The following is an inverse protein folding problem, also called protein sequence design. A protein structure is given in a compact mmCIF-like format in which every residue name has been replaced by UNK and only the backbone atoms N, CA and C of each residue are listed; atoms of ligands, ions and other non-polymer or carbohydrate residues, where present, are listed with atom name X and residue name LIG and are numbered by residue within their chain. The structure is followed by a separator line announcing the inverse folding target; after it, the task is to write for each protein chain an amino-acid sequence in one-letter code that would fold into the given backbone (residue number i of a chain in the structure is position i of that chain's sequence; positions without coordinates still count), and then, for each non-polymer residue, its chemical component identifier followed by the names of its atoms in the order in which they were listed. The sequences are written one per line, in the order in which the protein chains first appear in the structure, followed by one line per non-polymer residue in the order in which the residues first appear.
data_IF_073802357483
#
_entry.id   IF_073802357483
#
_cell.length_a   1.000
_cell.length_b   1.000
_cell.length_c   1.000
_cell.angle_alpha   90.00
_cell.angle_beta   90.00
_cell.angle_gamma   90.00
#
_symmetry.space_group_name_H-M   'P 1'
#
loop_
_entity.id
_entity.type
_entity.pdbx_description
1 polymer ?
#
# COMPACT_ATOMS: atom_id res chain seq x y z
N UNK A 1 18.87 -5.62 1.81
CA UNK A 1 17.76 -6.50 2.02
C UNK A 1 16.98 -6.36 0.77
N UNK A 2 15.75 -7.14 -0.11
CA UNK A 2 15.47 -7.26 -0.82
C UNK A 2 13.99 -5.54 -0.57
N UNK A 3 13.75 -4.85 -1.47
CA UNK A 3 13.03 -3.98 -1.09
C UNK A 3 11.61 -4.20 -1.27
N UNK A 4 10.71 -4.23 -0.70
CA UNK A 4 9.16 -4.56 -0.96
C UNK A 4 8.72 -4.27 -2.50
N UNK A 5 9.43 -2.97 -3.02
CA UNK A 5 8.76 -2.94 -4.41
C UNK A 5 9.25 -4.83 -5.29
N UNK A 6 10.20 -4.93 -4.81
CA UNK A 6 10.65 -6.29 -5.93
C UNK A 6 9.27 -7.24 -5.76
N UNK A 7 9.02 -7.62 -4.38
CA UNK A 7 8.20 -8.61 -4.05
C UNK A 7 6.60 -8.35 -4.86
N UNK A 8 6.05 -6.94 -4.17
CA UNK A 8 4.95 -6.06 -4.98
C UNK A 8 5.18 -6.44 -6.62
N UNK A 9 6.16 -6.09 -7.43
CA UNK A 9 7.31 -6.21 -8.86
C UNK A 9 6.19 -7.80 -9.10
N UNK A 10 6.66 -8.97 -8.63
CA UNK A 10 6.30 -10.41 -8.24
C UNK A 10 4.93 -10.69 -8.80
N UNK A 11 4.34 -10.34 -7.38
CA UNK A 11 3.04 -10.64 -7.15
C UNK A 11 1.90 -10.35 -8.36
N UNK A 12 2.47 -8.88 -8.62
CA UNK A 12 1.48 -7.72 -9.63
C UNK A 12 2.01 -7.77 -10.95
N UNK A 13 2.43 -9.10 -11.58
CA UNK A 13 3.27 -9.15 -12.92
C UNK A 13 4.18 -8.17 -13.46
N UNK A 14 4.65 -7.52 -12.73
CA UNK A 14 5.61 -6.00 -13.32
C UNK A 14 4.30 -4.77 -13.22
N UNK A 15 3.06 -5.02 -12.89
CA UNK A 15 2.61 -3.72 -13.16
C UNK A 15 2.93 -2.44 -12.10
N UNK A 16 2.89 -1.43 -12.65
CA UNK A 16 3.51 -0.04 -12.38
C UNK A 16 2.21 0.42 -11.41
N UNK A 17 0.86 0.16 -11.97
CA UNK A 17 -0.16 0.77 -11.21
C UNK A 17 -1.08 -0.69 -10.56
N UNK A 18 -1.74 -0.42 -9.37
CA UNK A 18 -2.56 -0.98 -8.62
C UNK A 18 -3.73 -0.76 -8.49
N UNK A 19 -5.16 -0.93 -9.02
CA UNK A 19 -6.29 -1.16 -8.59
C UNK A 19 -6.56 -0.79 -7.11
N UNK A 20 -7.40 0.08 -6.22
CA UNK A 20 -8.30 0.03 -4.62
C UNK A 20 -7.86 -1.19 -4.03
N UNK A 21 -8.57 -2.13 -4.67
CA UNK A 21 -8.60 -3.39 -4.25
C UNK A 21 -7.25 -4.31 -3.83
N UNK A 22 -6.47 -4.39 -4.72
CA UNK A 22 -4.99 -4.77 -4.97
C UNK A 22 -4.30 -3.88 -3.99
N UNK A 23 -3.83 -2.19 -4.19
CA UNK A 23 -3.46 -2.26 -2.97
C UNK A 23 -4.21 -2.18 -1.70
N UNK A 24 -5.72 -2.31 -1.30
CA UNK A 24 -6.25 -2.42 0.34
C UNK A 24 -5.13 -4.29 0.55
N UNK A 25 -5.69 -5.47 -0.24
CA UNK A 25 -5.49 -6.97 -0.16
C UNK A 25 -3.31 -6.72 0.12
N UNK A 26 -2.91 -5.79 -0.46
CA UNK A 26 -1.25 -5.46 -0.57
C UNK A 26 -1.33 -5.01 1.01
N UNK A 27 -1.75 -4.21 1.76
CA UNK A 27 -1.82 -3.01 2.83
C UNK A 27 -2.80 -4.17 4.03
N UNK A 28 -3.10 -5.01 3.92
CA UNK A 28 -4.05 -6.20 4.65
C UNK A 28 -5.40 -5.31 5.22
N UNK A 29 -5.98 -4.42 4.37
CA UNK A 29 -7.16 -3.27 4.80
C UNK A 29 -8.20 -4.21 3.92
N UNK A 30 -9.69 -4.21 4.33
CA UNK A 30 -10.49 -4.26 3.30
C UNK A 30 -11.12 -3.16 2.69
N UNK A 31 -11.35 -3.92 1.27
CA UNK A 31 -11.59 -2.57 0.24
C UNK A 31 -12.18 -1.52 0.43
N UNK A 32 -13.27 -2.04 1.12
CA UNK A 32 -14.87 -1.11 1.50
C UNK A 32 -14.12 -0.37 2.93
N UNK A 33 -13.02 -0.35 3.31
CA UNK A 33 -12.51 0.57 4.29
C UNK A 33 -11.60 1.37 3.84
N UNK A 34 -11.18 0.95 2.58
CA UNK A 34 -10.39 1.88 1.72
C UNK A 34 -10.58 2.79 1.18
N UNK A 35 -12.10 2.39 0.25
CA UNK A 35 -13.19 3.56 -0.60
C UNK A 35 -13.83 4.37 1.09
N UNK A 36 -14.10 4.29 1.78
CA UNK A 36 -14.38 4.86 2.94
C UNK A 36 -13.69 5.85 3.67
N UNK A 37 -12.13 5.67 3.42
CA UNK A 37 -10.67 6.28 4.04
C UNK A 37 -10.55 7.04 2.72
N UNK A 38 -10.88 6.93 1.50
CA UNK A 38 -10.75 8.47 0.36
C UNK A 38 -12.16 8.57 0.39
N UNK A 39 -12.98 8.62 0.33
CA UNK A 39 -14.28 9.51 0.51
C UNK A 39 -14.08 10.16 2.20
N UNK A 40 -13.35 10.18 2.89
CA UNK A 40 -12.79 10.58 4.06
C UNK A 40 -11.65 11.63 4.24
N UNK A 41 -11.21 11.99 3.14
CA UNK A 41 -9.33 12.19 2.78
C UNK A 41 -8.75 11.69 4.02
N UNK A 42 -8.37 10.17 4.40
CA UNK A 42 -7.48 9.24 5.19
C UNK A 42 -6.95 8.02 4.81
N UNK A 43 -7.26 8.24 3.17
CA UNK A 43 -6.40 7.02 3.07
C UNK A 43 -4.83 7.09 2.95
N UNK A 44 -4.05 6.10 3.26
CA UNK A 44 -3.04 6.52 3.33
C UNK A 44 -1.95 6.49 2.50
N UNK A 45 -2.38 5.91 1.19
CA UNK A 45 -1.68 5.54 0.64
C UNK A 45 -1.86 7.65 -0.86
N UNK A 46 -0.96 8.03 -1.46
CA UNK A 46 -1.33 8.72 -2.55
C UNK A 46 -1.84 7.81 -3.66
N UNK A 47 -2.67 8.93 -4.23
CA UNK A 47 -4.25 7.74 -5.40
C UNK A 47 -4.61 8.53 -6.34
N UNK A 48 -4.30 8.76 -7.45
CA UNK A 48 -5.52 9.09 -8.69
C UNK A 48 -6.75 8.51 -9.15
N UNK A 49 -7.91 9.37 -9.54
CA UNK A 49 -8.84 8.95 -10.34
C UNK A 49 -8.37 8.65 -11.61
N UNK A 50 -9.30 7.77 -12.59
CA UNK A 50 -9.06 7.81 -13.62
C UNK A 50 -10.42 6.87 -14.06
N UNK A 51 -11.64 8.08 -14.77
CA UNK A 51 -12.62 7.83 -14.30
C UNK A 51 -13.64 7.10 -13.20
N UNK A 52 -13.80 5.78 -13.27
CA UNK A 52 -14.89 5.01 -11.91
C UNK A 52 -13.69 4.32 -11.51
N UNK A 53 -12.17 4.90 -11.43
CA UNK A 53 -11.09 3.49 -10.79
C UNK A 53 -10.28 4.38 -10.13
N UNK A 54 -9.67 4.53 -9.47
CA UNK A 54 -8.85 4.65 -8.28
C UNK A 54 -7.12 3.83 -8.62
N UNK A 55 -5.95 4.44 -9.14
CA UNK A 55 -5.15 4.09 -9.38
C UNK A 55 -4.42 4.35 -8.26
N UNK A 56 -3.46 3.27 -7.81
CA UNK A 56 -2.27 3.40 -7.03
C UNK A 56 -1.07 2.70 -7.55
N UNK A 57 0.22 4.17 -7.46
CA UNK A 57 1.80 3.64 -7.75
C UNK A 57 1.80 2.31 -7.14
N UNK A 58 2.13 1.29 -7.28
CA UNK A 58 3.05 0.37 -6.71
C UNK A 58 4.86 0.37 -5.75
N UNK A 59 5.18 1.97 -6.58
CA UNK A 59 5.71 1.91 -5.61
C UNK A 59 5.19 2.74 -4.70
N UNK A 60 4.70 3.56 -4.22
CA UNK A 60 3.97 4.14 -3.25
C UNK A 60 3.16 2.84 -2.09
N UNK A 61 3.01 1.97 -2.92
CA UNK A 61 2.68 0.63 -1.88
C UNK A 61 4.04 0.03 -0.85
N UNK A 62 4.91 -0.08 -1.90
CA UNK A 62 6.57 -0.61 -1.52
C UNK A 62 7.07 0.41 -0.15
N UNK A 63 6.71 1.61 -0.65
CA UNK A 63 7.14 2.32 0.11
C UNK A 63 6.47 2.96 1.63
N UNK A 64 5.11 2.83 1.71
CA UNK A 64 4.54 2.54 3.11
C UNK A 64 4.76 1.50 3.48
N UNK A 65 4.67 -0.48 2.85
CA UNK A 65 5.01 -1.26 3.65
C UNK A 65 6.44 -1.31 4.07
N UNK A 66 7.30 -0.99 3.87
CA UNK A 66 9.18 -0.01 3.84
C UNK A 66 8.87 0.60 5.35
N UNK A 67 8.00 1.95 5.29
CA UNK A 67 7.84 2.37 6.79
C UNK A 67 6.58 1.67 8.13
N UNK A 68 6.01 1.06 7.36
CA UNK A 68 5.45 0.34 8.65
C UNK A 68 6.19 -0.86 8.76
N UNK A 69 6.95 -1.53 8.57
CA UNK A 69 8.30 -2.93 8.50
C UNK A 69 9.63 -1.99 9.40
N UNK A 70 9.60 -0.83 9.37
CA UNK A 70 10.88 -0.03 10.16
C UNK A 70 10.12 0.29 11.01
N UNK A 71 8.89 1.11 11.52
CA UNK A 71 8.21 1.23 12.83
C UNK A 71 7.99 -0.16 13.53
N UNK A 72 7.15 -1.27 13.17
CA UNK A 72 7.29 -2.41 13.82
C UNK A 72 8.84 -3.29 14.56
N UNK A 73 9.64 -2.35 13.69
CA UNK A 73 10.99 -3.20 14.18
C UNK A 73 11.38 -2.53 15.19
N UNK A 74 11.50 -0.68 15.02
CA UNK A 74 12.07 0.10 16.28
C UNK A 74 11.24 -0.14 17.37
N UNK A 75 9.88 -0.42 17.13
CA UNK A 75 8.84 -0.58 18.44
C UNK A 75 9.58 -1.87 19.10
N UNK A 76 10.04 -3.22 17.91
CA UNK A 76 9.86 -4.33 18.95
C UNK A 76 11.66 -4.70 19.87
N UNK A 77 12.13 -3.48 19.11
CA UNK A 77 13.20 -3.11 19.82
C UNK A 77 13.88 -2.46 20.87
N UNK A 78 12.77 -1.41 21.24
CA UNK A 78 12.32 -0.89 22.48
C UNK A 78 12.03 -1.36 23.44
N UNK A 79 11.13 -2.69 23.05
CA UNK A 79 9.83 -3.36 24.00
C UNK A 79 11.32 -4.57 25.16
N UNK A 80 12.27 -4.83 24.18
CA UNK A 80 13.68 -5.80 24.66
C UNK A 80 15.01 -5.50 24.53
#
# INVERSE_FOLDING_TARGET
MASSMFYLAAQFDGRVVLTLDEACEAIGIATKTGYNQISMGTFPLPHRKQGKRVLIDVRDVAEYLDRERATAREAFERTH
#
